data_IF_548909019618
#
_entry.id   IF_548909019618
#
_cell.length_a   1.000
_cell.length_b   1.000
_cell.length_c   1.000
_cell.angle_alpha   90.00
_cell.angle_beta   90.00
_cell.angle_gamma   90.00
#
_symmetry.space_group_name_H-M   'P 1'
#
loop_
_entity.id
_entity.type
_entity.pdbx_description
1 polymer ?
#
# COMPACT_ATOMS: atom_id res chain seq x y z
N UNK A 1 6.71 39.36 -14.98
CA UNK A 1 6.31 39.46 -16.58
C UNK A 1 5.95 37.58 -17.00
N UNK A 2 4.60 37.36 -17.25
CA UNK A 2 4.58 35.77 -17.93
C UNK A 2 4.85 35.85 -19.32
N UNK A 3 6.02 34.61 -19.16
CA UNK A 3 6.41 34.54 -20.75
C UNK A 3 5.63 33.03 -20.85
N UNK A 4 4.58 32.72 -20.33
CA UNK A 4 4.30 31.37 -21.04
C UNK A 4 2.32 31.75 -21.47
N UNK A 5 1.34 31.12 -22.36
CA UNK A 5 0.16 31.53 -22.60
C UNK A 5 -0.55 31.04 -21.15
N UNK A 6 -1.22 31.51 -20.63
CA UNK A 6 -2.26 30.78 -19.48
C UNK A 6 -2.61 29.89 -19.40
N UNK A 7 -3.03 29.05 -20.65
CA UNK A 7 -3.67 27.50 -20.20
C UNK A 7 -1.79 26.78 -20.16
N UNK A 8 -0.90 26.96 -20.72
CA UNK A 8 0.28 26.48 -20.27
C UNK A 8 0.57 26.59 -18.87
N UNK A 9 0.71 27.47 -18.78
CA UNK A 9 1.15 28.10 -17.11
C UNK A 9 0.61 27.05 -16.44
N UNK A 10 -0.86 26.93 -16.47
CA UNK A 10 -2.01 26.27 -15.77
C UNK A 10 -1.73 24.76 -15.24
N UNK A 11 -1.53 24.11 -17.35
CA UNK A 11 -1.13 23.01 -16.83
C UNK A 11 0.27 22.41 -16.15
N UNK A 12 1.09 23.41 -16.40
CA UNK A 12 2.72 23.45 -15.32
C UNK A 12 2.45 23.41 -14.22
N UNK A 13 1.64 24.53 -13.90
CA UNK A 13 0.93 24.60 -12.51
C UNK A 13 0.46 23.25 -11.80
N UNK A 14 -0.42 22.56 -12.65
CA UNK A 14 -1.11 21.17 -12.34
C UNK A 14 -0.16 20.17 -11.69
N UNK A 15 0.65 19.70 -13.38
CA UNK A 15 1.55 18.96 -12.93
C UNK A 15 2.52 19.21 -11.46
N UNK A 16 3.23 20.31 -11.36
CA UNK A 16 3.78 20.68 -10.35
C UNK A 16 3.32 20.62 -8.94
N UNK A 17 1.80 20.42 -8.60
CA UNK A 17 1.21 19.77 -7.25
C UNK A 17 1.75 18.57 -7.15
N UNK A 18 1.71 17.67 -8.13
CA UNK A 18 2.07 16.16 -7.75
C UNK A 18 3.71 16.07 -7.01
N UNK A 19 3.21 14.73 -6.37
CA UNK A 19 4.59 14.80 -5.06
C UNK A 19 5.74 14.31 -5.78
N UNK A 20 7.23 15.15 -5.68
CA UNK A 20 8.44 14.59 -6.17
C UNK A 20 8.50 15.67 -7.50
N UNK A 21 6.97 16.15 -8.19
CA UNK A 21 7.22 16.81 -9.35
C UNK A 21 8.00 18.40 -9.34
N UNK A 22 9.17 18.77 -9.37
CA UNK A 22 9.18 20.47 -9.20
C UNK A 22 9.22 21.11 -10.73
N UNK A 23 9.24 22.61 -10.34
CA UNK A 23 8.56 23.61 -11.47
C UNK A 23 9.72 22.99 -12.76
N UNK A 24 10.93 22.50 -13.06
CA UNK A 24 11.56 22.44 -14.26
C UNK A 24 10.75 21.37 -14.96
N UNK A 25 10.76 20.36 -13.87
CA UNK A 25 9.78 18.75 -14.46
C UNK A 25 8.40 19.49 -14.88
N UNK A 26 7.82 20.17 -14.16
CA UNK A 26 6.61 20.20 -14.63
C UNK A 26 5.99 20.94 -15.91
N UNK A 27 7.06 22.01 -16.13
CA UNK A 27 7.16 22.82 -17.61
C UNK A 27 7.76 21.64 -18.54
N UNK A 28 8.52 20.98 -18.24
CA UNK A 28 8.93 19.78 -19.35
C UNK A 28 7.30 18.97 -19.70
N UNK A 29 6.94 18.74 -18.59
CA UNK A 29 5.64 17.45 -18.83
C UNK A 29 4.76 18.59 -19.98
N UNK A 30 4.34 19.48 -19.23
CA UNK A 30 3.23 20.63 -19.88
C UNK A 30 4.00 20.76 -21.63
N UNK A 31 4.81 21.15 -21.73
CA UNK A 31 5.60 21.31 -22.83
C UNK A 31 5.52 19.93 -24.32
N UNK A 32 5.50 18.43 -23.08
CA UNK A 32 5.16 17.32 -23.87
C UNK A 32 3.92 17.16 -24.22
N UNK A 33 2.72 17.54 -23.22
CA UNK A 33 1.87 17.33 -23.60
C UNK A 33 1.26 18.07 -24.66
N UNK A 34 1.50 19.67 -25.11
CA UNK A 34 1.28 19.92 -25.60
C UNK A 34 1.78 19.87 -27.14
N UNK A 35 3.07 18.94 -27.40
CA UNK A 35 3.18 18.31 -28.39
C UNK A 35 3.22 17.28 -28.64
N UNK A 36 2.01 16.26 -27.75
CA UNK A 36 1.13 15.35 -28.16
C UNK A 36 0.38 15.30 -29.48
N UNK A 37 0.02 14.73 -30.15
CA UNK A 37 -1.44 14.54 -31.43
C UNK A 37 -2.50 14.64 -30.06
N UNK A 38 -3.51 15.41 -30.59
CA UNK A 38 -4.66 15.89 -29.74
C UNK A 38 -5.92 14.78 -29.48
N UNK A 39 -6.00 13.50 -29.83
CA UNK A 39 -6.32 12.15 -29.84
C UNK A 39 -5.41 11.75 -28.06
N UNK A 40 -4.15 11.67 -28.32
CA UNK A 40 -3.51 11.42 -26.91
C UNK A 40 -3.55 12.03 -26.12
N UNK A 41 -3.79 12.89 -26.28
CA UNK A 41 -3.78 14.68 -25.20
C UNK A 41 -5.19 14.17 -24.41
N UNK A 42 -6.77 14.06 -25.26
CA UNK A 42 -7.64 14.21 -24.74
C UNK A 42 -7.56 12.40 -24.24
N UNK A 43 -7.00 11.27 -24.63
CA UNK A 43 -7.34 10.22 -23.91
C UNK A 43 -6.33 10.17 -22.28
N UNK A 44 -4.93 11.27 -22.80
CA UNK A 44 -4.72 11.00 -21.00
C UNK A 44 -5.42 11.73 -20.30
N UNK A 45 -5.89 12.69 -20.30
CA UNK A 45 -7.17 13.42 -19.98
C UNK A 45 -8.30 12.90 -19.20
N UNK A 46 -8.68 11.91 -20.14
CA UNK A 46 -9.88 11.37 -20.09
C UNK A 46 -9.60 9.95 -19.03
N UNK A 47 -8.26 9.38 -19.13
CA UNK A 47 -7.58 8.05 -17.99
C UNK A 47 -7.44 8.83 -16.38
N UNK A 48 -7.32 10.11 -17.01
CA UNK A 48 -7.37 10.42 -15.44
C UNK A 48 -8.50 10.39 -14.67
N UNK A 49 -9.61 11.22 -15.55
CA UNK A 49 -10.85 11.31 -14.98
C UNK A 49 -11.84 10.05 -14.41
N UNK A 50 -11.58 9.27 -15.74
CA UNK A 50 -12.21 7.56 -15.42
C UNK A 50 -11.11 7.03 -14.46
N UNK A 51 -10.16 7.13 -13.93
CA UNK A 51 -9.51 6.24 -12.97
C UNK A 51 -10.08 6.87 -11.54
N UNK A 52 -10.29 8.44 -11.34
CA UNK A 52 -11.00 8.97 -9.64
C UNK A 52 -12.27 8.68 -10.10
N UNK A 53 -13.04 8.08 -11.16
CA UNK A 53 -14.43 7.83 -11.15
C UNK A 53 -14.59 6.39 -10.50
N UNK A 54 -14.18 5.86 -11.08
CA UNK A 54 -14.24 4.18 -11.46
C UNK A 54 -13.49 3.53 -10.25
N UNK A 55 -12.49 3.72 -9.89
CA UNK A 55 -11.55 3.40 -8.60
C UNK A 55 -12.05 3.33 -7.31
N UNK A 56 -12.19 2.35 -6.41
CA UNK A 56 -12.62 2.81 -5.31
C UNK A 56 -12.49 1.59 -4.34
N UNK A 57 -12.67 1.75 -2.71
CA UNK A 57 -11.71 0.96 -2.11
C UNK A 57 -12.94 -0.74 -1.70
N UNK A 58 -12.26 -1.48 -2.00
CA UNK A 58 -13.26 -2.93 -2.04
C UNK A 58 -13.82 -2.85 -0.76
N UNK A 59 -15.21 -3.28 -0.41
CA UNK A 59 -15.76 -3.15 0.99
C UNK A 59 -15.49 -4.46 1.71
N UNK A 60 -14.42 -5.28 1.31
CA UNK A 60 -14.16 -6.50 1.90
C UNK A 60 -12.78 -6.47 2.95
N UNK A 61 -12.09 -6.08 1.64
CA UNK A 61 -10.55 -5.78 2.10
C UNK A 61 -9.76 -4.61 2.35
N UNK A 62 -10.52 -3.60 1.85
CA UNK A 62 -10.09 -2.27 1.59
C UNK A 62 -8.81 -2.03 0.20
N UNK A 63 -8.59 -2.57 -0.16
CA UNK A 63 -7.71 -2.32 -1.60
C UNK A 63 -8.73 -1.92 -2.49
N UNK A 64 -7.70 -1.13 -3.49
CA UNK A 64 -7.94 -0.23 -4.70
C UNK A 64 -9.03 -1.25 -5.63
N UNK A 65 -10.10 -0.91 -6.50
CA UNK A 65 -10.49 -1.94 -7.24
C UNK A 65 -11.79 -0.90 -7.91
N UNK A 66 -12.28 -2.06 -9.18
CA UNK A 66 -13.06 -0.93 -9.90
C UNK A 66 -14.21 -1.65 -10.36
N UNK A 67 -14.49 -2.69 -9.68
CA UNK A 67 -15.21 -3.85 -9.12
C UNK A 67 -16.30 -4.11 -8.06
N UNK A 68 -17.76 -3.99 -7.51
CA UNK A 68 -18.56 -4.35 -6.18
C UNK A 68 -16.90 -5.08 -4.96
N UNK A 69 -16.63 -5.91 -5.50
CA UNK A 69 -15.98 -6.25 -4.60
C UNK A 69 -14.22 -6.88 -5.60
N UNK A 70 -13.28 -6.91 -5.22
CA UNK A 70 -11.82 -7.00 -5.79
C UNK A 70 -11.31 -8.84 -5.92
N UNK A 71 -11.02 -8.73 -7.39
CA UNK A 71 -10.50 -9.75 -7.88
C UNK A 71 -9.90 -11.19 -6.67
N UNK A 72 -9.07 -10.52 -5.81
CA UNK A 72 -8.02 -11.01 -4.36
C UNK A 72 -9.30 -11.95 -3.76
N UNK A 73 -10.19 -10.70 -3.36
CA UNK A 73 -11.92 -11.39 -2.82
C UNK A 73 -13.08 -11.92 -3.09
N UNK A 74 -12.88 -11.94 -4.40
CA UNK A 74 -13.91 -13.18 -5.13
C UNK A 74 -13.59 -14.33 -5.60
N UNK A 75 -11.84 -14.49 -5.37
CA UNK A 75 -11.18 -16.19 -5.57
C UNK A 75 -11.53 -16.88 -4.43
N UNK A 76 -11.89 -17.85 -4.90
CA UNK A 76 -13.02 -19.17 -4.00
C UNK A 76 -11.58 -20.09 -4.11
N UNK A 77 -10.01 -19.52 -4.85
CA UNK A 77 -9.12 -20.58 -4.77
C UNK A 77 -8.10 -20.74 -3.74
N UNK A 78 -8.87 -19.03 -2.73
CA UNK A 78 -7.67 -18.24 -2.05
C UNK A 78 -7.95 -19.16 -0.47
N UNK A 79 -7.00 -19.03 0.44
CA UNK A 79 -7.44 -19.49 1.71
C UNK A 79 -7.94 -17.71 2.88
N UNK A 80 -8.70 -17.97 2.64
CA UNK A 80 -9.75 -16.64 3.15
C UNK A 80 -9.79 -16.78 4.55
N UNK A 81 -9.03 -17.93 5.53
CA UNK A 81 -8.95 -18.17 6.76
C UNK A 81 -7.53 -17.17 7.01
N UNK A 82 -6.68 -17.00 6.33
CA UNK A 82 -5.55 -16.23 6.54
C UNK A 82 -5.37 -14.86 5.59
N UNK A 83 -5.08 -13.73 6.29
CA UNK A 83 -5.30 -12.31 5.97
C UNK A 83 -4.18 -11.84 6.19
N UNK A 84 -3.49 -10.91 4.95
CA UNK A 84 -2.27 -10.74 5.18
C UNK A 84 -2.19 -9.16 5.25
N UNK A 85 -1.67 -8.74 6.23
CA UNK A 85 -2.51 -6.81 6.41
C UNK A 85 -1.50 -6.37 5.87
N UNK A 86 -1.59 -5.47 5.36
CA UNK A 86 -0.31 -4.34 5.01
C UNK A 86 -1.09 -3.23 4.94
N UNK A 87 -0.31 -2.25 4.54
CA UNK A 87 -0.22 -0.51 5.48
C UNK A 87 -1.09 -0.14 3.94
N UNK A 88 -0.52 -0.08 2.74
CA UNK A 88 -0.90 0.81 1.82
C UNK A 88 -1.29 -0.66 0.34
N UNK A 89 -2.33 0.14 -0.51
CA UNK A 89 -2.67 -1.07 -1.76
C UNK A 89 -1.43 -1.41 -2.60
N UNK A 90 -0.33 -0.28 -3.09
CA UNK A 90 1.10 -0.78 -3.51
C UNK A 90 1.72 -1.87 -3.02
N UNK A 91 1.32 -2.30 -1.52
CA UNK A 91 2.40 -3.26 -1.40
C UNK A 91 1.54 -4.80 -1.39
N UNK A 92 -0.02 -4.79 -1.78
CA UNK A 92 -0.61 -5.82 -1.81
C UNK A 92 -0.39 -6.52 -3.80
N UNK A 93 -0.18 -5.41 -4.47
CA UNK A 93 0.98 -5.80 -5.79
C UNK A 93 2.40 -6.33 -5.68
N UNK A 94 3.02 -5.98 -4.74
CA UNK A 94 4.31 -6.37 -4.10
C UNK A 94 4.20 -7.38 -4.16
N UNK A 95 3.79 -7.90 -2.84
CA UNK A 95 2.93 -9.50 -2.72
C UNK A 95 3.21 -10.46 -3.60
N UNK A 96 1.12 -9.69 -4.29
CA UNK A 96 1.24 -10.68 -5.25
C UNK A 96 2.34 -11.02 -6.71
N UNK A 97 3.30 -10.12 -6.50
CA UNK A 97 4.15 -10.26 -7.77
C UNK A 97 5.28 -11.61 -7.14
N UNK A 98 5.27 -11.82 -6.44
CA UNK A 98 5.68 -12.76 -5.63
C UNK A 98 5.08 -14.91 -6.37
N UNK A 99 3.65 -14.21 -6.14
CA UNK A 99 2.96 -15.36 -6.31
C UNK A 99 2.48 -16.66 -5.64
N UNK A 100 3.42 -16.16 -4.37
CA UNK A 100 3.71 -17.49 -3.55
C UNK A 100 2.37 -17.36 -1.94
N UNK A 101 1.50 -16.31 -2.08
CA UNK A 101 0.80 -15.80 -1.16
C UNK A 101 -0.96 -16.48 -1.84
N UNK A 102 -1.05 -17.59 -0.79
CA UNK A 102 -2.14 -18.13 -0.88
C UNK A 102 -3.72 -17.59 -0.73
N UNK A 103 -3.40 -17.03 0.42
CA UNK A 103 -4.44 -15.78 1.43
C UNK A 103 -4.83 -15.06 0.73
N UNK A 104 -5.43 -13.90 1.77
CA UNK A 104 -6.36 -12.49 1.10
C UNK A 104 -5.26 -11.68 1.79
N UNK A 105 -5.72 -10.41 1.48
CA UNK A 105 -4.92 -8.93 2.22
C UNK A 105 -6.45 -8.18 2.76
N UNK A 106 -6.33 -7.24 3.85
CA UNK A 106 -6.98 -6.18 4.07
C UNK A 106 -5.59 -4.58 4.49
N UNK A 107 -6.00 -3.47 4.04
CA UNK A 107 -5.64 -2.65 3.71
C UNK A 107 -5.52 -1.38 4.64
N UNK A 108 -4.98 -1.08 5.42
CA UNK A 108 -5.05 -0.21 6.35
C UNK A 108 -5.01 0.97 5.71
N UNK A 109 -4.55 1.34 4.94
CA UNK A 109 -4.52 2.46 4.08
C UNK A 109 -3.44 3.91 4.87
N UNK A 110 -2.80 3.43 5.90
CA UNK A 110 -1.84 3.96 6.66
C UNK A 110 -1.40 3.13 7.70
N UNK A 111 -0.57 3.80 8.26
CA UNK A 111 -0.27 3.24 10.20
C UNK A 111 -0.17 4.07 11.10
N UNK A 112 -0.15 4.11 12.17
CA UNK A 112 -0.55 4.85 13.37
C UNK A 112 0.88 5.74 13.40
N UNK A 113 0.54 6.92 13.32
CA UNK A 113 1.91 8.38 13.05
C UNK A 113 1.38 9.23 14.20
N UNK A 114 1.53 9.48 15.86
CA UNK A 114 1.38 10.44 16.43
C UNK A 114 1.95 11.79 16.38
N UNK A 115 3.51 11.33 15.39
CA UNK A 115 4.13 12.94 14.50
C UNK A 115 3.24 13.07 13.79
N UNK A 116 2.53 12.55 12.99
CA UNK A 116 1.78 13.15 11.73
C UNK A 116 0.05 13.10 12.50
N UNK A 117 -0.09 12.61 13.64
CA UNK A 117 -1.31 12.94 13.95
C UNK A 117 -2.42 11.78 13.02
N UNK A 118 -1.54 10.48 12.97
CA UNK A 118 -2.60 9.56 12.28
C UNK A 118 -2.74 8.92 13.65
N UNK A 119 -4.12 8.41 13.80
CA UNK A 119 -4.48 8.02 14.68
C UNK A 119 -5.12 6.68 14.26
N UNK A 120 -6.00 5.78 15.28
CA UNK A 120 -6.43 4.41 14.87
C UNK A 120 -7.77 4.42 13.80
N UNK A 121 -8.30 5.69 14.16
CA UNK A 121 -9.89 6.13 13.31
C UNK A 121 -9.39 6.20 12.04
N UNK A 122 -8.11 6.83 11.93
CA UNK A 122 -7.93 7.81 10.39
C UNK A 122 -7.03 6.44 9.49
N UNK A 123 -7.10 5.30 9.75
CA UNK A 123 -6.62 3.53 9.40
C UNK A 123 -7.65 2.69 9.13
N UNK A 124 -8.12 1.99 8.87
CA UNK A 124 -8.94 0.55 8.00
C UNK A 124 -8.61 -0.53 9.06
N UNK A 125 -8.21 -0.26 10.82
CA UNK A 125 -7.95 -1.04 12.13
C UNK A 125 -9.29 -1.75 12.15
N UNK A 126 -10.87 -0.87 12.40
CA UNK A 126 -12.45 -1.11 12.79
C UNK A 126 -12.80 -2.46 11.52
N UNK A 127 -12.63 -1.79 10.02
CA UNK A 127 -12.90 -3.20 9.57
C UNK A 127 -12.41 -4.28 9.34
N UNK A 128 -11.12 -3.85 9.77
CA UNK A 128 -9.96 -5.52 10.24
C UNK A 128 -11.13 -6.27 11.31
N UNK A 129 -11.18 -5.65 11.99
CA UNK A 129 -11.70 -6.53 13.22
C UNK A 129 -13.02 -7.24 13.42
N UNK A 130 -13.97 -6.42 12.72
CA UNK A 130 -15.05 -6.47 11.81
C UNK A 130 -14.91 -8.20 11.33
N UNK A 131 -14.07 -7.57 10.00
CA UNK A 131 -13.83 -8.88 9.38
C UNK A 131 -13.00 -10.39 10.37
N UNK A 132 -12.33 -10.06 10.92
CA UNK A 132 -11.99 -11.07 12.32
C UNK A 132 -13.06 -11.51 13.17
N UNK A 133 -13.70 -10.63 13.26
CA UNK A 133 -15.16 -10.94 14.70
C UNK A 133 -16.18 -11.94 13.91
N UNK A 134 -16.02 -12.68 12.65
CA UNK A 134 -16.50 -13.69 11.84
C UNK A 134 -16.28 -14.82 12.71
N UNK A 135 -15.20 -15.10 12.83
CA UNK A 135 -14.76 -16.20 13.20
C UNK A 135 -14.25 -17.47 12.49
N UNK A 136 -14.05 -16.99 11.00
CA UNK A 136 -13.77 -17.65 10.08
C UNK A 136 -11.91 -17.58 10.01
N UNK A 137 -11.34 -16.54 10.45
CA UNK A 137 -9.75 -16.27 10.26
C UNK A 137 -9.21 -16.48 11.47
N UNK A 138 -8.27 -18.08 10.52
CA UNK A 138 -7.11 -18.34 11.97
C UNK A 138 -5.80 -17.72 12.32
N UNK A 139 -4.99 -17.21 10.90
CA UNK A 139 -4.46 -16.40 10.93
C UNK A 139 -4.23 -14.66 10.49
N UNK A 140 -3.33 -13.85 10.95
CA UNK A 140 -3.30 -12.57 10.43
C UNK A 140 -1.68 -12.32 10.88
N UNK A 141 -1.16 -11.82 9.27
CA UNK A 141 0.13 -12.42 8.66
C UNK A 141 0.26 -10.37 8.80
N UNK A 142 0.94 -10.01 9.96
CA UNK A 142 1.21 -8.15 9.72
C UNK A 142 2.38 -8.29 8.81
N UNK A 143 1.93 -7.41 7.72
CA UNK A 143 3.13 -7.27 6.60
C UNK A 143 3.29 -5.87 6.48
N UNK A 144 3.28 -4.79 7.30
CA UNK A 144 3.62 -3.10 7.69
C UNK A 144 5.29 -3.26 7.63
N UNK A 145 5.00 -1.99 6.79
CA UNK A 145 6.95 -2.10 7.23
C UNK A 145 7.65 -2.03 8.38
N UNK A 146 9.27 -2.34 8.14
CA UNK A 146 9.66 -2.43 9.48
C UNK A 146 10.76 -1.58 10.17
N UNK A 147 9.74 -0.63 9.93
CA UNK A 147 9.98 1.38 10.36
C UNK A 147 9.28 1.23 12.23
N UNK A 148 9.34 2.04 12.92
CA UNK A 148 9.16 2.26 14.47
C UNK A 148 7.48 2.35 14.35
N UNK A 149 6.90 3.43 12.90
CA UNK A 149 5.67 3.29 12.88
C UNK A 149 5.08 1.83 12.57
N UNK A 150 5.40 1.03 11.60
CA UNK A 150 4.91 -0.37 10.81
C UNK A 150 4.87 -1.13 12.31
N UNK A 151 5.54 -1.37 12.85
CA UNK A 151 6.11 -1.93 14.54
C UNK A 151 5.51 -1.71 15.14
N UNK A 152 4.88 -0.27 15.77
CA UNK A 152 4.09 0.10 16.58
C UNK A 152 2.81 0.16 15.98
N UNK A 153 2.64 -0.23 14.73
CA UNK A 153 0.65 -0.60 14.40
C UNK A 153 0.69 -2.36 14.06
N UNK A 154 1.85 -2.93 14.54
CA UNK A 154 1.39 -4.37 14.34
C UNK A 154 1.15 -4.93 15.47
N UNK A 155 1.85 -4.23 16.87
CA UNK A 155 1.71 -4.15 17.94
C UNK A 155 0.70 -3.72 18.72
N UNK A 156 0.04 -2.56 18.29
CA UNK A 156 -1.31 -2.67 18.79
C UNK A 156 -2.72 -3.50 18.15
N UNK A 157 -2.08 -3.55 17.31
CA UNK A 157 -3.03 -4.45 15.98
C UNK A 157 -3.10 -5.93 16.92
N UNK A 158 -2.12 -6.42 17.04
CA UNK A 158 -1.68 -7.80 17.91
C UNK A 158 -2.26 -7.71 19.32
N UNK A 159 -2.20 -6.68 20.01
CA UNK A 159 -3.36 -6.18 21.40
C UNK A 159 -4.47 -6.42 21.12
N UNK A 160 -5.06 -5.88 19.92
CA UNK A 160 -6.83 -5.64 19.98
C UNK A 160 -6.81 -7.32 19.48
N UNK A 161 -6.51 -8.09 18.71
CA UNK A 161 -6.83 -9.57 18.17
C UNK A 161 -6.47 -10.40 19.55
N UNK A 162 -5.88 -10.05 20.18
CA UNK A 162 -5.61 -11.68 21.20
C UNK A 162 -6.88 -11.82 21.88
N UNK A 163 -8.00 -11.13 22.51
CA UNK A 163 -8.86 -11.71 22.73
C UNK A 163 -10.03 -12.66 21.70
N UNK A 164 -9.57 -12.22 20.77
CA UNK A 164 -10.42 -13.31 19.60
C UNK A 164 -9.57 -14.42 19.15
N UNK A 165 -8.49 -14.82 20.24
CA UNK A 165 -7.51 -16.43 19.97
C UNK A 165 -7.45 -16.47 18.34
N UNK A 166 -7.10 -15.69 17.38
CA UNK A 166 -6.35 -15.32 16.33
C UNK A 166 -5.16 -15.19 16.28
N UNK A 167 -4.47 -16.40 15.19
CA UNK A 167 -3.35 -16.14 15.47
C UNK A 167 -2.56 -14.96 14.41
N UNK A 168 -1.86 -14.74 14.95
CA UNK A 168 -0.91 -13.28 14.66
C UNK A 168 0.34 -13.57 14.58
N UNK A 169 0.41 -13.12 13.60
CA UNK A 169 2.22 -13.57 12.93
C UNK A 169 2.78 -11.99 12.30
N UNK A 170 4.08 -11.96 11.97
CA UNK A 170 4.91 -10.87 11.16
C UNK A 170 5.81 -11.37 10.64
N UNK A 171 5.57 -10.98 9.05
CA UNK A 171 6.70 -11.32 8.13
C UNK A 171 8.17 -10.90 8.73
N UNK A 172 8.81 -12.42 7.99
CA UNK A 172 10.13 -12.71 8.76
C UNK A 172 11.50 -11.11 8.20
N UNK A 173 12.57 -10.58 9.26
CA UNK A 173 12.98 -10.02 8.52
C UNK A 173 14.57 -10.75 8.41
N UNK A 174 15.37 -10.63 7.29
CA UNK A 174 16.27 -11.31 6.80
C UNK A 174 17.26 -10.04 6.20
N UNK A 175 18.24 -10.96 5.89
CA UNK A 175 19.49 -9.93 4.81
C UNK A 175 19.03 -10.42 2.92
N UNK A 176 18.80 -9.33 2.35
CA UNK A 176 17.98 -9.79 1.11
C UNK A 176 18.88 -11.15 0.31
N UNK A 177 18.02 -12.05 -0.28
CA UNK A 177 18.57 -12.72 -1.26
C UNK A 177 19.60 -12.37 -2.28
N UNK A 178 20.74 -12.23 -2.36
CA UNK A 178 21.36 -12.31 -3.35
C UNK A 178 22.68 -10.80 -2.74
N UNK A 179 21.71 -10.18 -1.72
CA UNK A 179 22.92 -9.32 -1.06
C UNK A 179 24.41 -9.79 -0.20
N UNK A 180 25.67 -9.37 -0.28
CA UNK A 180 26.62 -9.33 0.69
C UNK A 180 26.60 -8.87 2.14
N UNK A 181 26.48 -9.94 3.04
CA UNK A 181 26.35 -9.40 4.35
C UNK A 181 27.01 -7.98 4.86
N UNK A 182 28.52 -7.55 4.01
CA UNK A 182 29.29 -6.52 4.15
C UNK A 182 28.32 -5.39 4.31
N UNK A 183 27.19 -5.75 3.60
CA UNK A 183 26.72 -4.37 3.24
C UNK A 183 24.59 -4.15 3.92
N UNK A 184 24.75 -5.09 4.75
CA UNK A 184 23.90 -5.19 5.73
C UNK A 184 24.07 -4.09 6.67
N UNK A 185 22.95 -3.43 7.08
CA UNK A 185 23.41 -2.74 8.27
C UNK A 185 23.13 -3.53 9.82
N UNK A 186 23.41 -3.12 11.04
CA UNK A 186 23.43 -3.68 12.27
C UNK A 186 22.12 -4.08 12.40
N UNK A 187 20.83 -3.06 12.79
CA UNK A 187 19.90 -3.37 12.56
C UNK A 187 19.33 -4.54 11.65
N UNK A 188 19.26 -4.98 10.73
CA UNK A 188 19.28 -6.51 9.57
C UNK A 188 20.07 -7.29 10.28
N UNK A 189 21.08 -7.18 10.43
CA UNK A 189 22.20 -8.58 11.05
C UNK A 189 21.10 -8.87 12.52
N UNK A 190 20.83 -8.07 13.70
CA UNK A 190 20.28 -8.10 14.61
C UNK A 190 19.40 -8.47 14.47
N UNK A 191 18.19 -8.82 13.84
CA UNK A 191 16.94 -8.88 13.48
C UNK A 191 16.91 -10.57 12.09
N UNK A 192 17.94 -10.57 11.58
CA UNK A 192 18.55 -12.09 10.94
C UNK A 192 18.74 -12.87 11.88
N UNK A 193 19.53 -12.37 13.16
CA UNK A 193 20.15 -13.52 13.82
C UNK A 193 19.08 -13.87 14.74
N UNK A 194 18.14 -12.92 15.27
CA UNK A 194 16.79 -13.11 16.12
C UNK A 194 15.91 -14.35 15.43
N UNK A 195 16.04 -13.94 14.06
CA UNK A 195 14.84 -14.46 13.20
C UNK A 195 15.59 -16.01 12.46
N UNK A 196 16.57 -16.48 12.87
CA UNK A 196 17.48 -17.64 12.36
C UNK A 196 16.55 -19.20 12.41
N UNK A 197 16.81 -19.63 11.57
CA UNK A 197 15.92 -21.31 11.88
C UNK A 197 16.76 -22.25 11.62
N UNK A 198 16.69 -23.35 12.27
CA UNK A 198 17.79 -24.43 11.65
C UNK A 198 16.92 -25.47 10.48
N UNK A 199 18.44 -25.85 10.07
CA UNK A 199 18.72 -25.89 8.28
C UNK A 199 18.18 -27.81 8.74
#
# INVERSE_FOLDING_TARGET
MQYFPAALQDLADSFARLPGIGGKTAQRLAFHVLGMPDGDAQAFADAIVEAKRTVHTCPVCQNLTDRQVCPICTDETRDKSIICVVAEPRDVIAMESSREFGGVYHVLHGVLSPLNNVTQEDIRIKELLQRVSTGEVKEIIMATNPDTEGEATAMYISRLLRPMEVKVTRLAYGVPVGSQLEYADEVTLSRALEGRKEI
#
